data_IF_537421404851
#
_entry.id   IF_537421404851
#
_cell.length_a   1.000
_cell.length_b   1.000
_cell.length_c   1.000
_cell.angle_alpha   90.00
_cell.angle_beta   90.00
_cell.angle_gamma   90.00
#
_symmetry.space_group_name_H-M   'P 1'
#
loop_
_entity.id
_entity.type
_entity.pdbx_description
1 polymer ?
#
# COMPACT_ATOMS: atom_id res chain seq x y z
N UNK A 1 -15.41 14.19 3.90
CA UNK A 1 -15.08 13.06 5.46
C UNK A 1 -13.54 13.17 4.16
N UNK A 2 -12.12 13.30 4.42
CA UNK A 2 -11.26 12.81 3.81
C UNK A 2 -11.04 11.25 4.30
N UNK A 3 -10.82 10.80 3.65
CA UNK A 3 -10.69 8.64 3.80
C UNK A 3 -9.15 9.07 4.19
N UNK A 4 -8.40 8.89 4.95
CA UNK A 4 -7.02 8.49 5.45
C UNK A 4 -6.45 7.47 4.91
N UNK A 5 -5.85 7.12 3.63
CA UNK A 5 -5.59 6.07 3.30
C UNK A 5 -5.01 5.13 4.20
N UNK A 6 -4.92 3.94 4.50
CA UNK A 6 -4.18 3.33 5.40
C UNK A 6 -2.68 2.46 4.08
N UNK A 7 -2.74 2.97 2.97
CA UNK A 7 -1.86 2.27 1.82
C UNK A 7 -1.14 3.96 1.35
N UNK A 8 0.17 3.65 1.05
CA UNK A 8 0.88 4.34 0.28
C UNK A 8 1.85 3.39 -0.81
N UNK A 9 1.83 4.12 -2.13
CA UNK A 9 2.29 3.69 -3.05
C UNK A 9 3.37 4.27 -3.41
N UNK A 10 5.08 3.98 -3.84
CA UNK A 10 5.91 4.80 -3.61
C UNK A 10 6.70 3.57 -5.47
N UNK A 11 7.21 4.34 -6.24
CA UNK A 11 7.77 3.59 -7.23
C UNK A 11 9.05 3.90 -7.38
N UNK A 12 9.81 3.18 -6.99
CA UNK A 12 11.10 4.04 -7.21
C UNK A 12 12.28 3.83 -8.14
N UNK A 13 13.04 4.04 -8.41
CA UNK A 13 13.96 4.40 -9.95
C UNK A 13 14.65 2.80 -10.20
N UNK A 14 14.60 1.73 -9.21
CA UNK A 14 14.57 0.45 -9.68
C UNK A 14 13.74 -0.26 -10.24
N UNK A 15 12.62 0.52 -10.12
CA UNK A 15 11.19 -0.48 -10.94
C UNK A 15 10.64 -1.10 -9.78
N UNK A 16 10.95 -0.79 -8.70
CA UNK A 16 10.24 -1.34 -7.61
C UNK A 16 9.06 -0.99 -6.65
N UNK A 17 7.92 -1.07 -6.90
CA UNK A 17 6.80 -0.72 -6.14
C UNK A 17 6.97 -0.75 -4.46
N UNK A 18 7.03 0.27 -3.92
CA UNK A 18 7.45 0.20 -2.56
C UNK A 18 5.96 0.18 -1.91
N UNK A 19 5.04 -0.59 -1.03
CA UNK A 19 3.67 -0.35 -0.38
C UNK A 19 3.45 -0.31 1.14
N UNK A 20 3.78 0.74 1.32
CA UNK A 20 3.96 1.30 2.75
C UNK A 20 2.09 1.25 3.70
N UNK A 21 1.85 0.34 4.60
CA UNK A 21 0.99 -0.55 5.35
C UNK A 21 0.79 0.84 6.44
N UNK A 22 0.17 1.76 6.62
CA UNK A 22 0.16 2.46 8.23
C UNK A 22 -1.50 2.64 8.44
N UNK A 23 -2.28 1.94 9.41
CA UNK A 23 -3.56 2.13 9.48
C UNK A 23 -3.44 2.89 10.33
N UNK A 24 -4.87 4.06 9.78
CA UNK A 24 -4.41 5.61 10.78
C UNK A 24 -5.33 5.18 11.98
N UNK A 25 -4.62 5.81 13.41
CA UNK A 25 -5.90 5.81 14.41
C UNK A 25 -4.96 4.16 15.47
N UNK A 26 -4.48 3.42 14.53
CA UNK A 26 -4.71 1.91 14.59
C UNK A 26 -2.88 1.40 15.53
N UNK A 27 -2.80 1.20 16.82
CA UNK A 27 -1.48 0.27 17.21
C UNK A 27 -0.77 -0.52 15.88
N UNK A 28 -1.69 -1.31 15.01
CA UNK A 28 -1.19 -2.58 14.45
C UNK A 28 -1.59 -2.59 13.03
N UNK A 29 -1.05 -2.52 11.95
CA UNK A 29 -2.06 -3.02 11.29
C UNK A 29 -2.78 -4.19 11.07
N UNK A 30 -3.68 -3.83 10.96
CA UNK A 30 -5.28 -4.87 10.57
C UNK A 30 -5.48 -4.69 9.17
N UNK A 31 -5.69 -5.49 8.80
CA UNK A 31 -6.13 -5.59 7.26
C UNK A 31 -7.96 -5.65 7.94
N UNK A 32 -8.56 -4.51 7.80
CA UNK A 32 -9.91 -4.16 7.87
C UNK A 32 -10.69 -4.41 6.45
N UNK A 33 -11.91 -4.94 6.63
CA UNK A 33 -12.97 -4.65 5.23
C UNK A 33 -12.75 -3.47 4.39
N UNK A 34 -12.65 -2.59 5.14
CA UNK A 34 -13.17 -1.10 4.59
C UNK A 34 -11.24 -0.56 3.62
N UNK A 35 -10.95 -0.95 3.64
CA UNK A 35 -9.35 -1.08 3.06
C UNK A 35 -8.91 -2.16 1.84
N UNK A 36 -9.89 -3.21 1.51
CA UNK A 36 -10.60 -4.28 0.92
C UNK A 36 -10.13 -3.28 -1.09
N UNK A 37 -11.43 -2.56 -0.84
CA UNK A 37 -11.57 -1.90 -2.39
C UNK A 37 -10.14 -0.98 -2.62
N UNK A 38 -9.79 -0.28 -1.37
CA UNK A 38 -8.06 0.37 -1.82
C UNK A 38 -7.09 -0.65 -2.36
N UNK A 39 -6.55 -1.61 -1.57
CA UNK A 39 -5.72 -2.53 -1.74
C UNK A 39 -5.60 -3.43 -3.13
N UNK A 40 -7.27 -3.79 -3.54
CA UNK A 40 -7.32 -4.57 -4.58
C UNK A 40 -7.03 -2.83 -6.17
N UNK A 41 -7.27 -1.60 -5.78
CA UNK A 41 -6.77 -0.81 -6.41
C UNK A 41 -5.52 -0.62 -6.45
N UNK A 42 -4.51 -0.38 -5.07
CA UNK A 42 -3.08 -0.48 -5.78
C UNK A 42 -3.05 -1.61 -6.52
N UNK A 43 -3.29 -3.13 -6.27
CA UNK A 43 -2.76 -4.22 -6.73
C UNK A 43 -3.07 -4.38 -8.36
N UNK A 44 -4.24 -3.68 -8.72
CA UNK A 44 -4.52 -3.08 -10.25
C UNK A 44 -3.05 -2.28 -10.84
N UNK A 45 -2.80 -1.34 -10.31
CA UNK A 45 -1.90 -0.08 -10.50
C UNK A 45 -0.65 -0.63 -11.05
N UNK A 46 -0.16 -2.07 -9.90
CA UNK A 46 0.77 -2.29 -9.51
C UNK A 46 0.81 -3.22 -11.26
N UNK A 47 -0.08 -4.13 -11.30
CA UNK A 47 -0.23 -4.95 -12.21
C UNK A 47 -0.42 -4.57 -13.95
N UNK A 48 -0.68 -3.21 -13.70
CA UNK A 48 -1.16 -2.40 -14.98
C UNK A 48 0.10 -1.96 -15.36
N UNK A 49 1.58 -1.73 -14.63
CA UNK A 49 2.76 -1.00 -14.49
C UNK A 49 3.53 -2.42 -15.10
N UNK A 50 3.94 -2.20 -16.28
CA UNK A 50 4.72 -3.33 -17.01
C UNK A 50 5.78 -2.95 -16.77
N UNK A 51 6.51 -1.76 -16.50
CA UNK A 51 7.71 -1.74 -16.19
C UNK A 51 8.44 -1.66 -14.38
N UNK A 52 7.36 -2.39 -13.86
CA UNK A 52 7.46 -2.81 -12.93
C UNK A 52 8.40 -4.09 -12.62
N UNK A 53 9.82 -4.13 -11.95
CA UNK A 53 10.24 -5.29 -11.33
C UNK A 53 9.97 -6.28 -10.30
N UNK A 54 9.44 -5.39 -9.63
CA UNK A 54 8.68 -6.09 -8.47
C UNK A 54 7.63 -4.98 -7.44
N UNK A 55 7.12 -6.01 -6.50
CA UNK A 55 6.60 -5.40 -5.35
C UNK A 55 7.55 -5.66 -3.74
N UNK A 56 7.10 -4.79 -3.15
CA UNK A 56 7.11 -4.89 -1.33
C UNK A 56 6.78 -4.04 -0.64
N UNK A 57 6.11 -5.32 0.15
CA UNK A 57 5.13 -4.59 1.61
C UNK A 57 5.41 -4.26 2.54
N UNK A 58 5.77 -3.00 3.25
CA UNK A 58 6.51 -2.16 4.86
C UNK A 58 5.38 -2.13 5.28
N UNK A 59 5.32 -2.13 6.69
CA UNK A 59 4.62 -1.88 7.84
C UNK A 59 5.42 -0.28 7.81
N UNK A 60 4.70 0.73 8.40
CA UNK A 60 4.89 1.66 9.08
C UNK A 60 4.71 2.15 10.41
N UNK A 61 4.39 0.96 11.60
CA UNK A 61 4.05 0.85 12.78
C UNK A 61 5.89 -0.06 12.89
N UNK A 62 6.18 0.67 14.39
CA UNK A 62 6.86 0.49 14.98
C UNK A 62 6.58 -1.26 15.53
N UNK A 63 7.63 -1.91 15.60
CA UNK A 63 7.26 -3.46 16.11
C UNK A 63 7.37 -3.07 17.70
#
# INVERSE_FOLDING_TARGET
>A
METVSAFTLEVRPDNIAVITIDAPGEKMNTLKAEFASEVRGIIRQIRDNKELRGAVFISAKSG
#
